data_IF_980288673715
#
_entry.id   IF_980288673715
#
_cell.length_a   1.000
_cell.length_b   1.000
_cell.length_c   1.000
_cell.angle_alpha   90.00
_cell.angle_beta   90.00
_cell.angle_gamma   90.00
#
_symmetry.space_group_name_H-M   'P 1'
#
loop_
_entity.id
_entity.type
_entity.pdbx_description
1 polymer ?
#
# COMPACT_ATOMS: atom_id res chain seq x y z
N UNK A 1 32.77 -10.24 -16.88
CA UNK A 1 31.91 -11.23 -17.10
C UNK A 1 30.60 -10.93 -17.89
N UNK A 2 29.85 -11.56 -18.57
CA UNK A 2 28.45 -10.82 -19.19
C UNK A 2 27.41 -11.68 -18.25
N UNK A 3 26.65 -11.13 -17.74
CA UNK A 3 25.13 -11.15 -16.89
C UNK A 3 24.87 -12.41 -17.86
N UNK A 4 24.64 -13.68 -17.09
CA UNK A 4 23.55 -15.08 -17.67
C UNK A 4 22.38 -14.12 -18.02
N UNK A 5 21.64 -14.44 -19.17
CA UNK A 5 20.54 -14.05 -19.39
C UNK A 5 19.19 -15.09 -18.99
N UNK A 6 19.56 -15.48 -18.01
CA UNK A 6 18.78 -16.52 -17.47
C UNK A 6 17.85 -16.10 -16.56
N UNK A 7 16.18 -16.05 -17.21
CA UNK A 7 15.65 -15.86 -16.57
C UNK A 7 14.69 -16.07 -14.69
N UNK A 8 14.30 -15.40 -14.18
CA UNK A 8 14.28 -15.61 -12.58
C UNK A 8 13.49 -17.33 -12.22
N UNK A 9 14.02 -17.99 -11.52
CA UNK A 9 12.96 -19.52 -11.00
C UNK A 9 11.83 -18.85 -11.26
N UNK A 10 11.37 -19.90 -11.61
CA UNK A 10 9.64 -20.48 -11.18
C UNK A 10 8.97 -20.21 -9.66
N UNK A 11 10.04 -20.31 -8.55
CA UNK A 11 9.86 -19.93 -7.07
C UNK A 11 9.43 -18.40 -7.60
N UNK A 12 10.41 -17.95 -7.63
CA UNK A 12 10.28 -16.22 -7.63
C UNK A 12 9.12 -15.76 -8.07
N UNK A 13 8.37 -16.22 -9.49
CA UNK A 13 7.18 -16.03 -10.12
C UNK A 13 5.82 -16.50 -9.15
N UNK A 14 6.10 -17.47 -8.64
CA UNK A 14 5.10 -18.40 -7.60
C UNK A 14 4.83 -17.72 -6.48
N UNK A 15 6.04 -17.04 -6.12
CA UNK A 15 5.64 -15.83 -5.12
C UNK A 15 5.20 -14.87 -5.14
N UNK A 16 5.44 -14.15 -6.72
CA UNK A 16 5.01 -12.58 -7.04
C UNK A 16 3.55 -13.04 -6.94
N UNK A 17 2.98 -14.11 -7.80
CA UNK A 17 1.45 -14.83 -8.23
C UNK A 17 1.06 -14.59 -7.08
N UNK A 18 1.47 -15.70 -5.62
CA UNK A 18 0.65 -15.56 -4.75
C UNK A 18 0.71 -14.43 -3.86
N UNK A 19 1.31 -13.48 -3.71
CA UNK A 19 1.38 -12.07 -3.44
C UNK A 19 0.27 -11.16 -4.06
N UNK A 20 0.12 -11.51 -5.49
CA UNK A 20 -0.78 -10.81 -6.28
C UNK A 20 -2.02 -10.87 -5.87
N UNK A 21 -2.54 -12.21 -5.54
CA UNK A 21 -3.63 -13.08 -4.92
C UNK A 21 -3.83 -12.85 -3.91
N UNK A 22 -3.41 -12.53 -2.94
CA UNK A 22 -3.22 -12.37 -1.72
C UNK A 22 -3.59 -10.67 -1.49
N UNK A 23 -3.01 -9.94 -2.41
CA UNK A 23 -3.27 -8.67 -2.09
C UNK A 23 -4.75 -8.40 -2.90
N UNK A 24 -4.86 -9.05 -4.08
CA UNK A 24 -6.19 -9.05 -4.56
C UNK A 24 -7.04 -9.30 -4.27
N UNK A 25 -7.39 -10.33 -3.25
CA UNK A 25 -8.09 -10.74 -2.37
C UNK A 25 -8.84 -9.45 -1.24
N UNK A 26 -7.85 -9.00 -0.94
CA UNK A 26 -7.66 -7.84 0.13
C UNK A 26 -8.39 -7.06 -0.58
N UNK A 27 -8.05 -6.35 -1.97
CA UNK A 27 -8.64 -5.25 -2.45
C UNK A 27 -10.06 -5.47 -3.20
N UNK A 28 -10.42 -6.63 -3.74
CA UNK A 28 -12.02 -7.11 -3.67
C UNK A 28 -13.05 -6.61 -2.94
N UNK A 29 -13.00 -6.64 -1.99
CA UNK A 29 -14.00 -6.44 -0.63
C UNK A 29 -13.74 -5.04 -0.37
N UNK A 30 -12.90 -3.80 -0.56
CA UNK A 30 -12.43 -2.70 -0.01
C UNK A 30 -13.71 -1.39 -0.81
N UNK A 31 -14.30 -1.39 -2.20
CA UNK A 31 -15.13 -0.87 -2.71
C UNK A 31 -16.59 -1.42 -1.96
N UNK A 32 -16.98 -2.47 -1.57
CA UNK A 32 -17.84 -2.39 -0.96
C UNK A 32 -18.39 -2.80 0.64
N UNK A 33 -17.36 -2.66 1.18
CA UNK A 33 -17.02 -2.46 2.59
C UNK A 33 -17.75 -1.20 2.88
N UNK A 34 -17.39 -0.26 2.79
CA UNK A 34 -18.42 1.25 3.43
C UNK A 34 -19.70 1.11 3.07
N UNK A 35 -20.01 0.63 2.08
CA UNK A 35 -21.68 0.54 1.64
C UNK A 35 -22.45 -0.36 2.55
N UNK A 36 -21.69 -1.60 2.70
CA UNK A 36 -21.88 -2.78 3.59
C UNK A 36 -22.08 -1.74 5.16
N UNK A 37 -21.10 -1.39 5.49
CA UNK A 37 -21.32 -0.90 7.06
C UNK A 37 -22.45 0.02 7.13
N UNK A 38 -22.95 0.83 6.26
CA UNK A 38 -23.56 2.09 6.22
C UNK A 38 -25.36 1.68 5.74
N UNK A 39 -24.84 0.44 4.35
CA UNK A 39 -26.68 0.46 4.47
C UNK A 39 -27.02 -1.40 4.80
N UNK A 40 -26.23 -2.03 5.21
CA UNK A 40 -26.89 -3.53 5.58
C UNK A 40 -26.64 -3.92 6.42
N UNK A 41 -25.57 -3.28 7.75
CA UNK A 41 -25.09 -3.16 8.86
C UNK A 41 -25.45 -1.96 10.05
N UNK A 42 -26.35 -1.09 9.23
CA UNK A 42 -26.73 0.66 9.78
C UNK A 42 -25.90 0.87 10.79
N UNK A 43 -24.30 0.96 10.55
CA UNK A 43 -23.33 1.65 11.44
C UNK A 43 -23.39 3.24 10.97
N UNK A 44 -22.48 4.02 11.47
CA UNK A 44 -22.35 5.40 11.17
C UNK A 44 -20.93 5.33 10.39
N UNK A 45 -20.87 6.44 9.93
CA UNK A 45 -19.67 6.95 9.41
C UNK A 45 -18.07 6.82 9.54
N UNK A 46 -18.63 6.73 11.43
CA UNK A 46 -17.17 6.72 12.48
C UNK A 46 -17.22 5.31 12.16
N UNK A 47 -17.77 4.23 12.05
CA UNK A 47 -17.59 3.32 12.13
C UNK A 47 -16.68 3.03 10.53
N UNK A 48 -17.26 3.48 9.55
CA UNK A 48 -16.77 3.24 8.37
C UNK A 48 -14.98 3.80 8.69
N UNK A 49 -14.52 5.06 9.31
CA UNK A 49 -13.47 5.32 9.27
C UNK A 49 -12.37 4.43 10.21
N UNK A 50 -13.42 3.87 11.13
CA UNK A 50 -12.88 2.71 12.45
C UNK A 50 -12.64 1.45 11.75
N UNK A 51 -13.15 1.14 10.67
CA UNK A 51 -13.18 -0.46 10.11
C UNK A 51 -12.02 -0.28 9.51
N UNK A 52 -11.75 1.02 8.41
CA UNK A 52 -10.71 1.04 7.78
C UNK A 52 -9.18 1.59 8.64
N UNK A 53 -9.45 2.37 9.51
CA UNK A 53 -7.90 2.47 10.30
C UNK A 53 -7.59 1.58 11.45
N UNK A 54 -8.43 0.35 11.84
CA UNK A 54 -7.76 -0.51 12.28
C UNK A 54 -6.93 -1.86 11.16
N UNK A 55 -7.11 -2.14 10.43
CA UNK A 55 -6.67 -2.68 9.62
C UNK A 55 -5.11 -1.70 9.59
N UNK A 56 -5.14 -0.79 9.59
CA UNK A 56 -3.41 -0.12 9.32
C UNK A 56 -2.66 0.00 10.44
N UNK A 57 -3.24 0.50 11.47
CA UNK A 57 -3.04 0.06 12.70
C UNK A 57 -2.36 -1.41 13.34
N UNK A 58 -3.04 -2.46 12.88
CA UNK A 58 -2.69 -4.12 12.87
C UNK A 58 -1.50 -4.19 11.77
N UNK A 59 -1.71 -3.66 10.87
CA UNK A 59 -0.67 -4.00 9.83
C UNK A 59 0.48 -3.37 10.59
N UNK A 60 0.93 -1.89 10.71
CA UNK A 60 2.00 -1.35 11.53
C UNK A 60 2.21 -2.41 12.64
N UNK A 61 1.25 -2.64 13.73
CA UNK A 61 2.14 -3.43 14.92
C UNK A 61 2.25 -5.27 14.29
N UNK A 62 1.72 -5.82 13.48
CA UNK A 62 2.12 -7.01 12.78
C UNK A 62 3.71 -7.01 12.27
N UNK A 63 4.06 -5.79 11.61
CA UNK A 63 5.16 -6.18 10.69
C UNK A 63 6.72 -6.23 11.61
N UNK A 64 5.97 -5.12 13.38
CA UNK A 64 6.98 -5.71 14.23
C UNK A 64 7.59 -6.77 14.75
N UNK A 65 6.41 -7.93 14.27
CA UNK A 65 6.02 -9.60 14.64
C UNK A 65 6.39 -10.08 13.21
N UNK A 66 6.33 -10.01 12.64
CA UNK A 66 6.22 -10.67 11.24
C UNK A 66 7.98 -10.89 10.96
N UNK A 67 8.48 -9.35 11.03
CA UNK A 67 9.97 -9.75 10.56
C UNK A 67 10.56 -10.68 11.14
N UNK A 68 10.38 -10.77 13.20
CA UNK A 68 11.15 -11.61 13.79
C UNK A 68 10.83 -13.13 13.08
N UNK A 69 9.28 -12.98 13.27
CA UNK A 69 8.98 -14.64 12.79
C UNK A 69 9.84 -15.23 11.31
N UNK A 70 9.49 -14.47 10.65
CA UNK A 70 10.16 -14.76 9.25
C UNK A 70 11.78 -15.13 9.80
N UNK A 71 12.43 -14.32 10.48
CA UNK A 71 13.75 -14.38 10.39
C UNK A 71 14.42 -15.82 11.56
N UNK A 72 12.96 -15.86 12.21
CA UNK A 72 13.61 -17.29 13.09
C UNK A 72 12.89 -18.17 12.75
N UNK A 73 11.77 -18.85 11.68
CA UNK A 73 10.75 -19.69 11.63
C UNK A 73 10.98 -19.91 10.50
N UNK A 74 11.60 -18.89 9.67
CA UNK A 74 11.41 -19.15 8.06
C UNK A 74 10.28 -17.99 7.22
N UNK A 75 11.01 -17.35 5.91
CA UNK A 75 9.83 -16.32 5.67
C UNK A 75 8.58 -17.26 4.82
N UNK A 76 8.67 -18.50 4.67
CA UNK A 76 7.30 -19.14 4.23
C UNK A 76 6.35 -19.41 5.43
N UNK A 77 6.95 -19.78 6.73
CA UNK A 77 6.04 -19.79 7.42
C UNK A 77 5.05 -18.42 7.92
N UNK A 78 5.88 -16.69 7.67
CA UNK A 78 5.99 -15.71 8.00
C UNK A 78 4.76 -15.92 6.67
N UNK A 79 5.09 -15.82 5.42
CA UNK A 79 3.93 -15.18 3.88
C UNK A 79 2.70 -16.46 4.41
N UNK A 80 2.96 -17.54 4.64
CA UNK A 80 1.55 -18.45 5.03
C UNK A 80 0.61 -18.09 6.02
N UNK A 81 1.54 -17.88 7.10
CA UNK A 81 0.69 -16.98 7.81
C UNK A 81 -0.48 -16.01 7.94
N UNK A 82 0.19 -15.14 6.93
CA UNK A 82 -0.38 -13.70 5.88
C UNK A 82 -1.42 -14.30 5.30
N UNK A 83 -1.47 -15.16 4.40
CA UNK A 83 -2.40 -15.51 3.59
C UNK A 83 -3.69 -16.36 4.41
N UNK A 84 -3.27 -17.35 5.17
CA UNK A 84 -4.44 -17.68 6.31
C UNK A 84 -5.26 -16.55 6.74
N UNK A 85 -4.14 -15.63 7.64
CA UNK A 85 -5.46 -14.62 8.15
C UNK A 85 -6.21 -13.51 6.86
N UNK A 86 -5.59 -13.42 5.86
CA UNK A 86 -5.89 -12.78 4.53
C UNK A 86 -7.64 -14.01 3.89
N UNK A 87 -6.99 -15.38 4.45
CA UNK A 87 -8.49 -15.96 4.38
C UNK A 87 -9.59 -16.10 5.42
N UNK A 88 -8.86 -16.30 6.78
CA UNK A 88 -9.71 -16.06 7.93
C UNK A 88 -10.60 -14.57 7.78
N UNK A 89 -9.92 -13.66 7.58
CA UNK A 89 -10.41 -11.98 7.34
C UNK A 89 -11.50 -12.40 6.26
N UNK A 90 -11.76 -13.17 5.05
CA UNK A 90 -12.92 -13.12 4.04
C UNK A 90 -14.21 -14.47 4.85
N UNK A 91 -13.34 -15.00 5.70
CA UNK A 91 -14.66 -16.09 6.46
C UNK A 91 -15.14 -15.39 7.87
N UNK A 92 -15.16 -14.73 8.30
CA UNK A 92 -14.60 -13.85 9.55
C UNK A 92 -16.16 -12.58 8.49
N UNK A 93 -15.77 -11.62 7.41
CA UNK A 93 -16.93 -11.15 6.31
C UNK A 93 -18.12 -11.89 6.55
N UNK A 94 -18.29 -13.30 5.98
CA UNK A 94 -19.49 -13.79 5.96
C UNK A 94 -19.95 -14.38 7.43
N UNK A 95 -19.79 -14.34 8.50
CA UNK A 95 -20.65 -14.73 9.61
C UNK A 95 -21.40 -13.48 9.89
N UNK A 96 -22.61 -14.24 10.26
CA UNK A 96 -23.48 -13.16 10.57
C UNK A 96 -24.01 -12.65 12.22
N UNK A 97 -22.59 -11.64 12.60
CA UNK A 97 -22.25 -11.09 13.63
C UNK A 97 -22.42 -10.01 13.62
N UNK A 98 -23.24 -9.05 12.68
CA UNK A 98 -23.15 -7.57 12.52
C UNK A 98 -22.01 -7.11 12.62
N UNK A 99 -21.75 -5.82 13.29
CA UNK A 99 -20.47 -4.81 13.31
C UNK A 99 -19.26 -5.83 13.91
N UNK A 100 -19.28 -6.23 14.84
CA UNK A 100 -17.81 -7.18 14.91
C UNK A 100 -17.46 -8.09 13.60
N UNK A 101 -18.45 -8.56 12.79
CA UNK A 101 -17.60 -8.74 11.60
C UNK A 101 -16.52 -8.03 10.71
N UNK A 102 -16.91 -6.68 10.37
CA UNK A 102 -16.25 -6.00 9.92
C UNK A 102 -14.60 -5.54 10.64
N UNK A 103 -14.82 -5.33 12.09
CA UNK A 103 -14.33 -5.21 12.75
C UNK A 103 -12.54 -6.34 12.67
N UNK A 104 -13.08 -7.01 13.03
CA UNK A 104 -12.29 -8.45 13.70
C UNK A 104 -12.02 -8.92 12.09
N UNK A 105 -12.29 -8.84 11.26
CA UNK A 105 -11.98 -9.19 9.65
C UNK A 105 -10.84 -8.24 9.23
N UNK A 106 -11.44 -6.77 9.59
CA UNK A 106 -10.24 -5.79 9.39
C UNK A 106 -8.93 -6.10 9.94
N UNK A 107 -9.06 -6.56 11.53
CA UNK A 107 -7.38 -6.92 12.72
C UNK A 107 -6.92 -8.04 11.40
N UNK A 108 -7.51 -9.27 11.29
CA UNK A 108 -7.21 -10.40 10.50
C UNK A 108 -5.96 -9.80 9.31
N UNK A 109 -7.30 -9.29 8.54
CA UNK A 109 -6.48 -8.67 7.45
C UNK A 109 -5.28 -7.47 7.65
N UNK A 110 -5.27 -6.69 8.57
CA UNK A 110 -4.18 -6.20 8.38
C UNK A 110 -2.95 -7.11 9.41
N UNK A 111 -3.07 -7.71 10.02
CA UNK A 111 -2.13 -8.55 10.26
C UNK A 111 -2.05 -9.77 9.35
N UNK A 112 -2.82 -9.91 8.34
CA UNK A 112 -2.24 -11.00 7.13
C UNK A 112 -1.34 -9.96 6.13
N UNK A 113 -1.72 -8.78 5.89
CA UNK A 113 -0.86 -7.67 4.92
C UNK A 113 0.50 -7.71 5.32
N UNK A 114 0.51 -7.61 6.90
CA UNK A 114 1.90 -7.59 7.50
C UNK A 114 3.05 -8.74 7.26
N UNK A 115 2.36 -10.38 7.80
CA UNK A 115 2.73 -11.14 7.53
C UNK A 115 3.43 -11.56 6.07
N UNK A 116 2.40 -11.59 5.11
CA UNK A 116 2.32 -11.87 3.60
C UNK A 116 3.40 -10.93 2.79
N UNK A 117 3.47 -9.71 2.97
CA UNK A 117 3.96 -8.34 2.68
C UNK A 117 5.96 -8.79 3.08
N UNK A 118 5.71 -8.74 4.51
CA UNK A 118 7.22 -9.37 5.43
C UNK A 118 7.80 -10.89 4.48
N UNK A 119 6.84 -11.75 4.34
CA UNK A 119 7.29 -13.08 4.39
C UNK A 119 7.65 -13.08 2.89
N UNK A 120 7.28 -12.51 1.98
CA UNK A 120 7.12 -12.38 0.68
C UNK A 120 8.19 -11.43 0.45
N UNK A 121 8.74 -10.05 0.80
CA UNK A 121 9.57 -9.50 0.63
C UNK A 121 11.21 -10.10 0.79
N UNK A 122 11.22 -10.84 2.33
CA UNK A 122 12.35 -10.94 2.71
C UNK A 122 12.91 -12.46 1.61
N UNK A 123 11.98 -13.33 1.58
CA UNK A 123 12.21 -14.28 0.49
C UNK A 123 12.36 -14.28 -1.03
N UNK A 124 11.83 -13.13 -1.72
CA UNK A 124 12.45 -12.94 -3.16
C UNK A 124 13.41 -12.58 -3.15
N UNK A 125 14.40 -11.76 -2.12
CA UNK A 125 15.65 -10.90 -1.87
C UNK A 125 16.76 -12.00 -1.75
N UNK A 126 16.07 -13.20 -0.84
CA UNK A 126 16.84 -14.63 -0.70
C UNK A 126 16.89 -15.24 -2.08
N UNK A 127 15.78 -15.47 -2.65
CA UNK A 127 15.99 -16.61 -4.20
C UNK A 127 16.95 -15.49 -4.77
N UNK A 128 16.67 -14.39 -5.26
CA UNK A 128 17.00 -13.40 -6.23
C UNK A 128 18.79 -13.23 -6.21
N UNK A 129 18.81 -13.37 -5.12
CA UNK A 129 20.51 -13.03 -4.51
C UNK A 129 20.75 -11.53 -4.25
N UNK A 130 21.64 -10.95 -3.80
CA UNK A 130 22.51 -9.35 -3.79
C UNK A 130 21.95 -8.43 -5.07
N UNK A 131 22.59 -9.19 -6.12
CA UNK A 131 22.99 -8.44 -6.67
C UNK A 131 21.48 -8.20 -7.60
N UNK A 132 20.72 -9.04 -7.55
CA UNK A 132 19.32 -8.70 -8.64
C UNK A 132 18.22 -8.70 -7.76
N UNK A 133 18.32 -8.53 -6.04
CA UNK A 133 17.13 -8.01 -5.13
C UNK A 133 16.50 -6.78 -5.36
N UNK A 134 17.07 -6.04 -6.05
CA UNK A 134 15.86 -4.67 -6.60
C UNK A 134 15.38 -4.47 -7.60
N UNK A 135 15.54 -5.53 -8.23
CA UNK A 135 14.79 -5.84 -9.65
C UNK A 135 13.58 -7.13 -9.01
N UNK A 136 13.81 -8.05 -8.44
CA UNK A 136 13.02 -9.05 -7.72
C UNK A 136 11.98 -8.29 -6.75
N UNK A 137 12.65 -7.35 -6.27
CA UNK A 137 11.31 -6.40 -5.48
C UNK A 137 10.41 -5.81 -6.25
N UNK A 138 11.06 -5.45 -7.52
CA UNK A 138 10.63 -4.38 -8.09
C UNK A 138 9.00 -5.52 -9.28
N UNK A 139 9.19 -6.67 -9.42
CA UNK A 139 8.46 -7.87 -9.80
C UNK A 139 7.37 -8.05 -8.60
N UNK A 140 8.00 -8.37 -7.29
CA UNK A 140 7.13 -8.22 -6.38
C UNK A 140 5.91 -6.85 -5.85
N UNK A 141 6.76 -5.75 -5.72
CA UNK A 141 6.03 -4.70 -5.91
C UNK A 141 4.65 -4.19 -6.97
N UNK A 142 5.22 -4.41 -8.27
CA UNK A 142 3.87 -5.02 -9.23
C UNK A 142 3.32 -5.81 -8.96
N UNK A 143 3.05 -6.92 -7.99
CA UNK A 143 2.23 -7.81 -7.50
C UNK A 143 1.35 -7.86 -6.92
N UNK A 144 1.76 -6.87 -5.47
CA UNK A 144 1.34 -6.46 -4.68
C UNK A 144 -0.02 -4.93 -5.16
N UNK A 145 0.79 -3.70 -5.73
CA UNK A 145 0.30 -2.72 -6.37
C UNK A 145 -1.11 -3.19 -7.62
N UNK A 146 -0.76 -4.47 -8.49
CA UNK A 146 -1.21 -4.96 -9.13
C UNK A 146 -2.85 -5.35 -8.82
N UNK A 147 -2.51 -6.08 -7.49
CA UNK A 147 -2.96 -7.17 -6.78
C UNK A 147 -4.34 -6.03 -6.04
N UNK A 148 -3.63 -4.94 -5.21
CA UNK A 148 -4.95 -3.71 -4.47
C UNK A 148 -5.31 -3.23 -5.99
N UNK A 149 -4.82 -2.63 -6.75
CA UNK A 149 -5.34 -1.80 -8.11
C UNK A 149 -6.31 -2.70 -8.75
N UNK A 150 -6.27 -3.81 -8.87
CA UNK A 150 -7.27 -5.05 -9.55
C UNK A 150 -8.51 -5.22 -9.20
N UNK A 151 -8.00 -5.83 -7.76
CA UNK A 151 -9.17 -6.08 -6.56
C UNK A 151 -10.44 -5.30 -6.43
N UNK A 152 -10.43 -3.75 -6.60
CA UNK A 152 -11.79 -3.23 -6.42
C UNK A 152 -12.51 -3.41 -7.54
N UNK A 153 -12.09 -3.62 -8.73
CA UNK A 153 -12.66 -3.31 -9.78
C UNK A 153 -13.43 -5.14 -10.07
N UNK A 154 -12.31 -6.06 -9.96
CA UNK A 154 -13.18 -7.43 -9.39
C UNK A 154 -14.15 -7.56 -8.49
N UNK A 155 -14.21 -7.02 -7.83
CA UNK A 155 -14.54 -6.92 -6.23
C UNK A 155 -16.27 -6.28 -6.46
N UNK A 156 -16.24 -4.81 -7.68
CA UNK A 156 -17.68 -4.69 -8.50
C UNK A 156 -18.01 -5.39 -9.17
N UNK A 157 -17.10 -6.32 -9.91
CA UNK A 157 -17.86 -6.88 -11.25
C UNK A 157 -18.70 -8.18 -10.82
N UNK A 158 -17.98 -8.85 -9.21
CA UNK A 158 -18.92 -10.02 -8.29
C UNK A 158 -19.85 -9.19 -7.69
N UNK A 159 -20.64 -7.85 -7.73
CA UNK A 159 -21.54 -7.08 -7.22
C UNK A 159 -22.00 -7.43 -6.11
N UNK A 160 -21.46 -8.24 -5.22
CA UNK A 160 -22.33 -7.98 -3.64
C UNK A 160 -21.01 -8.46 -2.71
N UNK A 161 -21.18 -7.47 -1.69
CA UNK A 161 -20.21 -7.87 -0.19
C UNK A 161 -19.84 -9.31 -0.17
N UNK A 162 -21.20 -10.02 0.15
CA UNK A 162 -20.65 -12.09 0.50
C UNK A 162 -19.65 -12.44 -0.77
N UNK A 163 -20.47 -11.98 -1.81
CA UNK A 163 -19.24 -12.39 -2.38
C UNK A 163 -17.75 -12.12 -3.22
N UNK A 164 -17.55 -11.28 -2.86
CA UNK A 164 -16.48 -10.31 -2.50
C UNK A 164 -15.76 -10.70 -1.69
N UNK A 165 -16.31 -11.17 -0.20
CA UNK A 165 -15.36 -11.83 0.75
C UNK A 165 -15.15 -13.11 0.84
N UNK A 166 -16.15 -14.11 -0.07
CA UNK A 166 -16.28 -15.23 -0.09
C UNK A 166 -14.88 -15.34 -1.01
N UNK A 167 -14.51 -14.47 -2.32
CA UNK A 167 -13.52 -14.49 -3.38
C UNK A 167 -12.18 -14.22 -2.69
N UNK A 168 -12.17 -13.66 -1.87
CA UNK A 168 -10.74 -13.14 -0.92
C UNK A 168 -10.20 -14.52 -0.23
N UNK A 169 -11.26 -14.92 0.75
CA UNK A 169 -11.03 -15.68 0.62
C UNK A 169 -10.35 -17.11 -0.11
N UNK A 170 -11.36 -17.46 -0.94
CA UNK A 170 -11.14 -18.48 -2.24
C UNK A 170 -9.77 -17.71 -2.78
N UNK A 171 -8.95 -16.53 -3.17
CA UNK A 171 -7.93 -16.32 -3.76
C UNK A 171 -6.89 -16.23 -2.67
N UNK A 172 -7.24 -16.31 -1.14
CA UNK A 172 -6.13 -16.34 -0.08
C UNK A 172 -5.53 -18.00 -0.20
N UNK A 173 -6.57 -19.00 0.04
CA UNK A 173 -6.60 -20.19 -0.28
C UNK A 173 -5.94 -21.06 -1.63
N UNK A 174 -6.25 -20.19 -2.47
CA UNK A 174 -5.16 -20.52 -3.78
C UNK A 174 -3.72 -20.58 -3.34
N UNK A 175 -3.59 -19.46 -3.50
CA UNK A 175 -2.58 -18.54 -2.98
C UNK A 175 -1.56 -18.99 -2.11
N UNK A 176 -2.42 -19.96 -0.86
CA UNK A 176 -2.10 -20.85 0.31
C UNK A 176 -1.08 -21.93 -0.48
N UNK A 177 -2.43 -22.69 -0.84
CA UNK A 177 -1.74 -24.15 -1.41
C UNK A 177 -0.85 -23.92 -2.44
N UNK A 178 -0.48 -22.63 -3.51
CA UNK A 178 0.30 -23.14 -4.15
C UNK A 178 2.03 -22.47 -3.48
N UNK A 179 1.49 -21.44 -2.80
CA UNK A 179 2.82 -21.85 -1.55
C UNK A 179 3.42 -22.88 -0.73
N UNK A 180 2.34 -23.78 -0.29
CA UNK A 180 2.61 -24.86 0.09
C UNK A 180 3.75 -25.73 -0.87
N UNK A 181 3.66 -25.68 -2.21
CA UNK A 181 4.46 -26.73 -3.01
C UNK A 181 5.70 -25.94 -2.93
N UNK A 182 5.85 -24.55 -2.85
CA UNK A 182 7.15 -23.97 -3.06
C UNK A 182 7.80 -24.42 -1.79
N UNK A 183 9.01 -24.54 -2.16
CA UNK A 183 10.36 -25.19 -1.41
C UNK A 183 11.34 -23.92 -0.67
N UNK A 184 11.08 -24.13 0.78
CA UNK A 184 11.89 -22.77 1.09
C UNK A 184 13.41 -23.65 1.74
N UNK A 185 14.69 -22.91 1.40
CA UNK A 185 16.00 -23.51 1.46
C UNK A 185 16.28 -22.22 2.78
N UNK A 186 15.92 -22.50 4.06
CA UNK A 186 16.23 -21.87 5.30
C UNK A 186 17.49 -21.51 6.04
N UNK A 187 17.97 -20.31 5.91
CA UNK A 187 19.12 -20.28 6.24
C UNK A 187 19.02 -19.58 7.68
N UNK A 188 19.19 -19.71 8.71
CA UNK A 188 19.11 -18.72 9.73
C UNK A 188 19.90 -17.48 9.73
N UNK A 189 18.96 -16.08 10.10
CA UNK A 189 20.20 -14.90 9.92
C UNK A 189 20.45 -14.38 11.09
N UNK A 190 22.02 -14.31 11.65
CA UNK A 190 22.56 -13.71 12.80
C UNK A 190 21.87 -12.65 12.86
N UNK A 191 21.35 -12.48 13.78
CA UNK A 191 21.02 -10.57 14.08
C UNK A 191 22.37 -9.97 14.88
N UNK A 192 23.23 -9.36 13.86
CA UNK A 192 24.04 -8.91 14.71
C UNK A 192 23.97 -7.01 14.41
N UNK A 193 23.81 -6.81 15.84
CA UNK A 193 23.83 -4.89 16.06
C UNK A 193 22.30 -4.46 16.41
N UNK A 194 22.61 -3.21 17.07
CA UNK A 194 21.10 -2.62 17.27
C UNK A 194 20.27 -2.10 16.41
N UNK A 195 19.12 -2.69 16.43
CA UNK A 195 18.05 -2.12 15.31
C UNK A 195 18.18 -0.46 15.83
N UNK A 196 18.59 0.17 14.49
CA UNK A 196 18.36 1.99 14.33
C UNK A 196 17.00 1.28 14.04
N UNK A 197 15.91 2.23 15.03
CA UNK A 197 14.18 2.04 14.20
C UNK A 197 14.02 3.53 13.33
N UNK A 198 14.85 4.31 13.47
CA UNK A 198 14.37 5.80 12.28
C UNK A 198 16.16 5.65 11.86
N UNK A 199 16.55 5.67 10.56
CA UNK A 199 17.49 5.88 9.52
C UNK A 199 17.58 7.11 10.22
N UNK A 200 18.58 7.91 10.22
CA UNK A 200 19.46 9.39 9.65
C UNK A 200 18.76 9.87 8.46
N UNK A 201 17.79 11.13 8.62
CA UNK A 201 17.24 11.75 7.20
C UNK A 201 15.92 11.18 6.78
N UNK A 202 15.14 9.82 7.30
CA UNK A 202 13.59 10.04 6.92
C UNK A 202 12.68 10.31 7.20
N UNK A 203 12.64 11.34 8.45
CA UNK A 203 11.75 11.86 9.16
C UNK A 203 11.31 12.16 7.81
N UNK A 204 11.79 13.37 7.21
CA UNK A 204 11.05 14.50 5.83
C UNK A 204 10.52 13.48 5.06
N UNK A 205 11.08 12.45 4.40
CA UNK A 205 10.46 11.07 3.38
C UNK A 205 9.24 10.90 3.41
N UNK A 206 8.90 10.22 5.24
CA UNK A 206 8.00 9.30 5.97
C UNK A 206 7.05 10.57 5.97
N UNK A 207 7.04 11.81 6.54
CA UNK A 207 6.09 12.61 6.84
C UNK A 207 5.69 12.87 5.36
N UNK A 208 5.86 13.29 4.22
CA UNK A 208 5.99 13.37 2.91
C UNK A 208 5.03 12.59 2.40
N UNK A 209 5.50 11.26 2.41
CA UNK A 209 4.35 10.22 1.65
C UNK A 209 3.39 9.75 2.90
N UNK A 210 3.27 10.21 4.12
CA UNK A 210 2.11 10.19 5.12
C UNK A 210 1.00 11.13 5.10
N UNK A 211 1.12 11.99 4.51
CA UNK A 211 0.57 13.09 4.01
C UNK A 211 0.24 13.12 2.94
N UNK A 212 0.71 12.52 1.56
CA UNK A 212 0.48 11.75 0.13
C UNK A 212 -1.11 10.71 0.50
N UNK A 213 -0.82 9.87 1.81
CA UNK A 213 -1.81 8.64 1.80
C UNK A 213 -2.75 9.23 2.53
N UNK A 214 -2.77 10.30 3.14
CA UNK A 214 -4.39 10.57 3.60
C UNK A 214 -5.59 10.42 2.93
N UNK A 215 -5.32 10.68 1.48
CA UNK A 215 -6.52 10.24 0.74
C UNK A 215 -7.16 8.81 0.55
N UNK A 216 -6.15 8.08 0.86
CA UNK A 216 -6.53 6.70 0.58
C UNK A 216 -7.93 6.16 1.40
N UNK A 217 -7.87 6.26 2.68
CA UNK A 217 -9.16 5.89 3.27
C UNK A 217 -10.52 6.87 2.94
N UNK A 218 -10.02 7.98 2.98
CA UNK A 218 -11.23 8.60 2.26
C UNK A 218 -11.49 8.49 1.10
N UNK A 219 -10.79 7.87 -0.12
CA UNK A 219 -11.36 7.05 -1.37
C UNK A 219 -12.21 6.04 -0.70
N UNK A 220 -11.22 5.02 0.09
CA UNK A 220 -11.81 4.07 0.58
C UNK A 220 -12.85 3.47 0.86
N UNK A 221 -13.43 4.73 2.04
CA UNK A 221 -14.52 4.61 2.73
C UNK A 221 -15.71 5.59 1.95
N UNK A 222 -15.47 6.57 1.29
CA UNK A 222 -16.22 7.39 1.55
C UNK A 222 -16.10 7.90 -0.35
N UNK A 223 -15.81 7.46 -0.94
CA UNK A 223 -16.15 7.90 -2.40
C UNK A 223 -17.33 7.20 -2.90
N UNK A 224 -17.64 6.11 -2.63
CA UNK A 224 -18.86 5.34 -3.09
C UNK A 224 -20.61 5.95 -2.18
N UNK A 225 -19.83 6.55 -1.36
CA UNK A 225 -21.15 6.91 -0.66
C UNK A 225 -21.54 8.15 -0.79
N UNK A 226 -20.44 8.91 -0.72
CA UNK A 226 -20.47 10.68 -1.40
C UNK A 226 -21.42 10.56 -2.24
N UNK A 227 -20.96 9.69 -3.58
CA UNK A 227 -21.46 9.80 -5.30
C UNK A 227 -23.23 9.04 -4.78
N UNK A 228 -22.84 8.02 -4.53
CA UNK A 228 -24.00 7.86 -3.64
C UNK A 228 -25.05 8.61 -3.39
N UNK A 229 -24.79 9.33 -2.21
CA UNK A 229 -25.68 10.73 -1.87
C UNK A 229 -25.99 11.72 -2.36
N UNK A 230 -25.28 11.90 -3.54
CA UNK A 230 -25.58 12.93 -4.77
C UNK A 230 -26.35 12.46 -5.65
N UNK A 231 -27.21 11.21 -5.64
CA UNK A 231 -27.98 10.19 -7.09
C UNK A 231 -26.88 9.63 -7.56
N UNK A 232 -25.70 9.36 -7.61
CA UNK A 232 -25.11 8.84 -8.88
C UNK A 232 -24.35 7.82 -8.53
N UNK A 233 -23.97 6.81 -9.15
CA UNK A 233 -23.32 5.75 -9.24
C UNK A 233 -21.92 5.84 -8.88
N UNK A 234 -21.39 5.17 -7.62
CA UNK A 234 -19.97 5.51 -6.93
C UNK A 234 -19.04 4.47 -7.31
N UNK A 235 -19.29 3.70 -8.11
CA UNK A 235 -18.35 2.24 -8.49
C UNK A 235 -17.41 2.35 -9.59
N UNK A 236 -17.81 2.96 -10.33
CA UNK A 236 -17.23 3.04 -12.14
C UNK A 236 -16.36 4.68 -11.27
N UNK A 237 -16.52 5.61 -10.54
CA UNK A 237 -15.13 6.12 -10.24
C UNK A 237 -14.24 6.04 -9.54
N UNK A 238 -14.84 4.67 -8.87
CA UNK A 238 -13.77 3.65 -7.91
C UNK A 238 -12.61 2.97 -8.57
N UNK A 239 -13.28 2.31 -9.65
CA UNK A 239 -12.58 1.44 -10.62
C UNK A 239 -12.15 2.77 -11.79
N UNK A 240 -12.35 3.72 -11.93
CA UNK A 240 -11.15 4.16 -12.87
C UNK A 240 -10.11 5.27 -11.77
N UNK A 241 -10.36 5.27 -10.61
CA UNK A 241 -9.12 5.65 -9.74
C UNK A 241 -8.59 4.16 -9.69
N UNK A 242 -8.51 3.04 -9.25
CA UNK A 242 -7.98 2.03 -9.12
C UNK A 242 -7.39 1.23 -10.45
N UNK A 243 -8.15 1.29 -11.86
CA UNK A 243 -7.53 1.33 -12.83
C UNK A 243 -6.43 2.38 -13.12
N UNK A 244 -6.53 3.24 -13.31
CA UNK A 244 -5.52 4.47 -13.78
C UNK A 244 -4.55 4.00 -13.08
N UNK A 245 -4.26 3.69 -12.02
CA UNK A 245 -3.33 3.57 -10.72
C UNK A 245 -2.06 2.41 -11.37
N UNK A 246 -3.26 1.19 -12.09
CA UNK A 246 -2.40 -0.23 -12.30
C UNK A 246 -2.48 0.14 -14.08
N UNK A 247 -2.83 1.09 -14.63
CA UNK A 247 -2.59 1.60 -15.72
C UNK A 247 -0.87 2.60 -16.09
N UNK A 248 -1.05 3.39 -15.05
CA UNK A 248 -0.39 4.12 -14.62
C UNK A 248 0.90 3.57 -14.09
N UNK A 249 1.32 2.18 -13.65
CA UNK A 249 2.07 2.03 -12.97
C UNK A 249 2.56 0.71 -14.16
N UNK A 250 1.86 0.23 -14.96
CA UNK A 250 2.08 -0.57 -16.29
C UNK A 250 3.00 -0.28 -16.93
N UNK A 251 2.58 1.24 -17.39
CA UNK A 251 2.91 1.76 -18.49
C UNK A 251 3.57 3.06 -18.55
N UNK A 252 4.00 3.47 -17.29
CA UNK A 252 4.88 4.62 -16.83
C UNK A 252 5.47 4.53 -15.55
N UNK A 253 5.30 3.20 -14.89
CA UNK A 253 6.68 2.98 -14.13
C UNK A 253 8.00 3.23 -13.94
N UNK A 254 8.36 3.34 -14.59
CA UNK A 254 9.90 3.82 -15.37
C UNK A 254 9.64 5.57 -15.34
N UNK A 255 8.82 6.15 -15.88
CA UNK A 255 9.15 7.46 -15.37
C UNK A 255 9.91 8.38 -14.56
N UNK A 256 9.56 8.26 -13.15
CA UNK A 256 10.60 8.71 -12.15
C UNK A 256 12.12 7.97 -12.29
N UNK A 257 12.56 7.45 -13.45
CA UNK A 257 13.67 7.44 -13.69
C UNK A 257 14.23 8.40 -14.69
N UNK A 258 13.45 8.75 -15.40
CA UNK A 258 13.81 9.12 -16.72
C UNK A 258 13.70 11.22 -16.27
N UNK A 259 12.54 11.36 -15.60
CA UNK A 259 12.37 12.80 -14.99
C UNK A 259 12.78 12.87 -13.62
N UNK A 260 13.01 13.78 -13.43
CA UNK A 260 13.53 14.64 -12.17
C UNK A 260 12.18 14.02 -10.87
N UNK A 261 12.37 13.26 -9.97
CA UNK A 261 11.72 12.63 -9.00
C UNK A 261 10.94 14.00 -8.36
N UNK A 262 11.40 14.91 -7.72
CA UNK A 262 10.50 16.59 -7.84
C UNK A 262 9.40 16.56 -8.46
N UNK A 263 9.81 16.57 -9.91
CA UNK A 263 8.79 16.98 -10.74
C UNK A 263 7.46 15.95 -10.52
N UNK A 264 7.72 14.64 -10.86
CA UNK A 264 6.93 13.28 -10.62
C UNK A 264 6.46 13.57 -9.25
N UNK A 265 6.72 14.21 -8.25
CA UNK A 265 6.29 14.04 -6.86
C UNK A 265 5.23 15.40 -7.17
N UNK A 266 5.47 16.45 -7.27
CA UNK A 266 4.82 17.49 -6.72
C UNK A 266 3.51 17.81 -8.11
N UNK A 267 3.94 17.15 -9.48
CA UNK A 267 2.90 16.69 -10.33
C UNK A 267 1.92 15.82 -10.50
N UNK A 268 2.15 14.58 -9.47
CA UNK A 268 1.61 13.97 -8.76
C UNK A 268 0.66 14.77 -7.84
N UNK A 269 1.22 15.29 -6.93
CA UNK A 269 0.09 16.12 -5.92
C UNK A 269 -1.06 16.95 -6.09
N UNK A 270 -0.21 17.58 -7.43
CA UNK A 270 -1.43 18.39 -8.30
C UNK A 270 -2.37 17.82 -9.16
N UNK A 271 -2.33 16.70 -9.68
CA UNK A 271 -3.08 15.68 -10.05
C UNK A 271 -4.26 15.45 -9.26
N UNK A 272 -3.60 14.99 -7.97
CA UNK A 272 -4.19 14.55 -6.88
C UNK A 272 -5.15 15.33 -6.40
N UNK A 273 -4.53 16.81 -6.13
CA UNK A 273 -5.29 17.77 -5.64
C UNK A 273 -6.75 18.07 -6.43
N UNK A 274 -6.33 18.33 -7.97
CA UNK A 274 -7.29 18.24 -8.85
C UNK A 274 -8.58 17.33 -8.85
N UNK A 275 -8.47 16.13 -8.78
CA UNK A 275 -9.23 15.11 -8.38
C UNK A 275 -10.04 15.44 -7.17
N UNK A 276 -8.90 15.33 -5.97
CA UNK A 276 -10.23 15.34 -4.81
C UNK A 276 -11.47 16.41 -5.14
N UNK A 277 -10.50 17.88 -5.08
CA UNK A 277 -11.17 18.94 -4.90
C UNK A 277 -12.44 19.15 -6.04
N UNK A 278 -12.56 18.29 -7.66
CA UNK A 278 -13.42 17.86 -8.64
C UNK A 278 -14.74 16.75 -7.78
N UNK A 279 -14.27 15.99 -6.78
CA UNK A 279 -14.99 14.82 -6.22
C UNK A 279 -15.70 15.61 -4.80
N UNK A 280 -14.90 16.74 -4.47
CA UNK A 280 -15.46 16.93 -3.16
C UNK A 280 -17.01 17.70 -3.48
N UNK A 281 -17.04 18.31 -4.83
CA UNK A 281 -18.14 19.07 -5.50
C UNK A 281 -19.15 18.33 -5.17
N UNK A 282 -19.30 16.86 -5.46
CA UNK A 282 -20.37 15.87 -5.62
C UNK A 282 -20.94 15.63 -7.42
N UNK A 283 -20.10 15.75 -8.18
CA UNK A 283 -19.75 15.84 -9.77
C UNK A 283 -20.67 15.37 -9.96
N UNK A 284 -21.05 15.10 -11.39
CA UNK A 284 -21.79 13.93 -11.91
C UNK A 284 -21.22 12.68 -12.60
N UNK A 285 -21.97 12.19 -12.99
CA UNK A 285 -21.33 10.35 -13.33
C UNK A 285 -19.88 10.65 -14.22
N UNK A 286 -20.15 10.99 -15.15
CA UNK A 286 -19.13 11.22 -16.13
C UNK A 286 -17.67 11.95 -15.48
N UNK A 287 -17.92 13.24 -14.51
CA UNK A 287 -16.80 13.83 -14.06
C UNK A 287 -16.40 13.36 -12.80
N UNK A 288 -17.10 12.64 -12.40
CA UNK A 288 -17.01 11.62 -10.69
C UNK A 288 -15.94 10.66 -11.73
N UNK A 289 -16.06 10.08 -12.47
CA UNK A 289 -14.60 8.64 -13.42
C UNK A 289 -13.96 9.85 -14.04
N UNK A 290 -13.54 10.79 -14.35
CA UNK A 290 -12.80 11.62 -14.85
C UNK A 290 -11.39 11.87 -13.87
N UNK A 291 -12.74 12.57 -12.44
CA UNK A 291 -11.99 13.00 -11.65
C UNK A 291 -11.60 11.58 -10.90
N UNK A 292 -11.85 10.86 -10.76
CA UNK A 292 -11.16 9.38 -10.02
C UNK A 292 -9.90 8.55 -10.55
N UNK A 293 -10.16 8.95 -12.01
CA UNK A 293 -9.07 8.91 -13.05
C UNK A 293 -7.74 9.81 -12.80
N UNK A 294 -8.08 11.09 -12.61
CA UNK A 294 -6.81 11.88 -12.49
C UNK A 294 -6.44 11.71 -11.39
N UNK A 295 -7.16 11.15 -10.52
CA UNK A 295 -6.45 11.19 -8.75
C UNK A 295 -5.57 9.45 -8.93
N UNK A 296 -6.01 8.84 -9.39
CA UNK A 296 -4.88 7.44 -9.70
C UNK A 296 -4.15 7.79 -10.11
N UNK A 297 -4.27 8.44 -11.30
CA UNK A 297 -3.00 8.95 -12.25
C UNK A 297 -1.95 9.52 -11.43
N UNK A 298 -1.95 10.78 -10.70
CA UNK A 298 -1.81 11.11 -9.79
C UNK A 298 -0.82 10.84 -8.27
N UNK A 299 -1.56 9.85 -8.11
CA UNK A 299 -1.45 9.00 -6.39
C UNK A 299 -0.19 7.42 -7.15
N UNK A 300 -0.10 7.41 -8.50
CA UNK A 300 0.79 6.44 -8.74
C UNK A 300 2.44 6.60 -8.76
N UNK A 301 2.73 7.97 -8.25
CA UNK A 301 4.10 8.58 -8.70
C UNK A 301 5.11 8.88 -7.34
N UNK A 302 3.98 9.83 -6.40
CA UNK A 302 4.98 10.01 -5.04
C UNK A 302 5.83 9.04 -4.31
N UNK A 303 5.03 7.99 -4.49
CA UNK A 303 5.71 7.14 -3.52
C UNK A 303 7.06 6.73 -4.06
N UNK A 304 7.02 6.46 -5.75
CA UNK A 304 8.07 6.33 -6.22
C UNK A 304 9.56 7.12 -6.34
N UNK A 305 8.96 8.33 -6.25
CA UNK A 305 9.61 9.58 -6.58
C UNK A 305 10.39 9.77 -4.75
N UNK A 306 9.45 9.76 -3.87
CA UNK A 306 10.12 9.58 -2.20
C UNK A 306 11.34 7.79 -2.19
N UNK A 307 10.82 7.05 -2.59
CA UNK A 307 11.21 5.55 -2.54
C UNK A 307 12.69 6.03 -2.92
N UNK A 308 12.64 6.21 -4.08
CA UNK A 308 13.73 6.32 -5.33
C UNK A 308 15.17 6.97 -4.69
N UNK A 309 14.54 8.33 -4.08
CA UNK A 309 15.21 9.50 -3.82
C UNK A 309 15.97 8.55 -2.53
N UNK A 310 15.13 8.15 -1.06
CA UNK A 310 15.69 8.08 -0.11
C UNK A 310 16.50 6.61 -0.25
N UNK A 311 16.33 5.82 -1.70
CA UNK A 311 17.55 4.29 -1.98
C UNK A 311 18.84 4.98 -2.41
N UNK A 312 18.49 5.88 -3.30
CA UNK A 312 19.85 6.93 -3.71
C UNK A 312 20.73 7.17 -2.19
N UNK A 313 20.24 8.19 -1.71
CA UNK A 313 20.53 9.01 -0.30
C UNK A 313 21.71 7.76 0.84
N UNK A 314 20.66 6.30 0.87
CA UNK A 314 20.71 5.55 1.73
C UNK A 314 22.19 4.41 1.46
N UNK A 315 22.90 4.18 2.08
CA UNK A 315 23.67 2.89 1.89
C UNK A 315 23.06 1.71 1.69
N UNK A 316 23.77 1.23 1.09
CA UNK A 316 23.16 -0.73 -0.10
C UNK A 316 22.56 -1.12 1.68
N UNK A 317 23.09 -1.03 2.88
CA UNK A 317 22.87 -2.29 3.97
C UNK A 317 21.77 -1.85 4.56
N UNK A 318 21.22 -0.48 4.37
CA UNK A 318 19.84 0.18 5.13
C UNK A 318 19.04 0.45 4.31
N UNK A 319 18.86 0.22 3.12
CA UNK A 319 17.90 0.45 1.94
C UNK A 319 16.73 -0.59 2.46
N UNK A 320 16.93 -1.30 2.91
CA UNK A 320 15.59 -2.26 3.33
C UNK A 320 14.82 -1.70 4.25
N UNK A 321 15.61 -1.15 5.76
CA UNK A 321 15.07 -0.84 6.65
C UNK A 321 14.92 0.17 6.43
N UNK A 322 15.20 1.28 5.41
CA UNK A 322 14.29 3.13 5.53
C UNK A 322 13.20 2.84 4.35
N UNK A 323 12.97 1.65 3.62
CA UNK A 323 11.61 1.48 2.73
C UNK A 323 10.43 0.83 3.81
N UNK A 324 11.09 0.21 4.53
CA UNK A 324 10.16 -0.53 5.70
C UNK A 324 9.74 0.76 6.85
N UNK A 325 10.92 1.49 7.08
CA UNK A 325 9.86 2.79 7.98
C UNK A 325 9.38 3.79 7.09
N UNK A 326 9.53 4.06 5.85
CA UNK A 326 8.65 4.65 5.16
C UNK A 326 6.99 3.75 4.51
N UNK A 327 7.30 2.83 4.95
CA UNK A 327 5.99 1.73 5.01
C UNK A 327 5.12 1.98 6.08
N UNK A 328 5.82 2.37 7.30
CA UNK A 328 4.97 2.97 8.80
C UNK A 328 4.70 3.76 8.46
N UNK A 329 5.25 4.41 8.00
CA UNK A 329 4.56 6.13 8.26
C UNK A 329 3.46 6.38 7.37
N UNK A 330 3.54 5.54 6.18
CA UNK A 330 2.11 5.25 5.08
C UNK A 330 1.03 4.64 6.26
N UNK A 331 1.42 3.32 6.76
CA UNK A 331 0.21 2.64 7.89
C UNK A 331 -0.04 3.52 8.58
N UNK A 332 0.67 4.28 9.94
CA UNK A 332 0.36 5.20 10.83
C UNK A 332 -0.80 6.10 10.12
N UNK A 333 -0.37 7.06 8.90
CA UNK A 333 -1.04 8.67 8.44
C UNK A 333 -2.30 7.61 7.73
N UNK A 334 -2.43 6.79 7.28
CA UNK A 334 -3.15 6.05 6.98
C UNK A 334 -4.39 5.33 8.07
N UNK A 335 -3.93 5.30 9.00
CA UNK A 335 -4.92 4.77 10.22
C UNK A 335 -5.16 5.94 10.64
N UNK A 336 -4.50 6.77 11.17
CA UNK A 336 -4.96 8.18 11.89
C UNK A 336 -6.21 8.87 11.16
N UNK A 337 -5.88 9.27 9.79
CA UNK A 337 -6.87 9.84 8.93
C UNK A 337 -7.93 8.68 8.65
N UNK A 338 -7.81 7.73 8.95
CA UNK A 338 -9.63 6.89 8.39
C UNK A 338 -9.94 7.44 9.82
N UNK A 339 -9.61 7.60 10.80
CA UNK A 339 -10.57 8.03 12.10
C UNK A 339 -10.98 9.39 11.97
N UNK A 340 -9.94 10.46 11.62
CA UNK A 340 -10.35 11.57 11.39
C UNK A 340 -11.13 11.80 10.33
N UNK A 341 -10.82 11.10 9.01
CA UNK A 341 -12.41 11.03 8.03
C UNK A 341 -13.13 11.24 8.75
N UNK A 342 -13.45 10.04 9.25
CA UNK A 342 -15.10 9.36 9.72
C UNK A 342 -15.65 9.94 10.23
N UNK A 343 -14.98 11.10 11.30
CA UNK A 343 -15.30 12.46 12.28
C UNK A 343 -15.56 13.33 11.12
N UNK A 344 -14.90 13.89 10.30
CA UNK A 344 -15.16 14.73 9.34
C UNK A 344 -16.12 14.57 8.46
N UNK A 345 -16.17 13.42 8.24
CA UNK A 345 -17.62 12.88 7.14
C UNK A 345 -18.87 13.24 8.20
N UNK A 346 -18.99 12.39 9.27
CA UNK A 346 -19.77 12.67 10.05
C UNK A 346 -20.87 13.55 10.77
N UNK A 347 -19.72 14.95 11.12
CA UNK A 347 -19.84 16.37 10.87
C UNK A 347 -20.12 17.18 10.02
N UNK A 348 -19.30 17.31 8.64
CA UNK A 348 -19.19 18.03 8.29
C UNK A 348 -20.17 17.61 6.51
N UNK A 349 -19.97 16.21 6.44
CA UNK A 349 -20.43 15.42 5.06
C UNK A 349 -19.41 14.88 4.72
N UNK A 350 -19.49 14.14 3.07
CA UNK A 350 -18.65 13.25 3.20
C UNK A 350 -17.57 14.58 1.84
N UNK A 351 -18.11 15.25 1.14
CA UNK A 351 -17.83 16.52 0.57
C UNK A 351 -15.95 17.12 1.39
N UNK A 352 -16.45 16.87 2.69
CA UNK A 352 -15.35 17.99 3.53
C UNK A 352 -14.71 16.75 3.75
N UNK A 353 -14.81 15.83 4.03
CA UNK A 353 -13.47 14.75 4.13
C UNK A 353 -12.49 14.62 2.61
N UNK A 354 -12.88 15.03 1.28
CA UNK A 354 -11.94 15.28 0.38
C UNK A 354 -11.18 16.51 0.33
N UNK A 355 -12.45 17.66 1.09
CA UNK A 355 -11.38 18.83 0.91
C UNK A 355 -10.36 18.90 1.91
N UNK A 356 -10.95 18.01 3.22
CA UNK A 356 -9.16 17.55 4.28
C UNK A 356 -8.29 17.20 3.66
N UNK A 357 -8.38 15.74 2.91
CA UNK A 357 -7.63 14.87 2.32
C UNK A 357 -6.56 15.70 1.03
N UNK A 358 -7.27 17.30 0.21
CA UNK A 358 -6.58 18.08 -0.36
C UNK A 358 -6.45 19.16 0.10
N UNK A 359 -6.16 19.50 1.26
CA UNK A 359 -5.53 19.84 2.49
C UNK A 359 -3.99 19.00 2.56
N UNK A 360 -4.59 17.94 3.16
CA UNK A 360 -3.02 17.09 3.74
C UNK A 360 -1.70 17.00 2.27
N UNK A 361 -2.21 17.28 1.09
CA UNK A 361 -1.41 17.12 -0.10
C UNK A 361 -0.77 18.43 0.21
N UNK A 362 -1.12 19.52 0.38
CA UNK A 362 -0.33 21.12 0.92
C UNK A 362 0.55 20.53 1.92
N UNK A 363 0.37 19.75 2.95
CA UNK A 363 0.96 19.50 4.17
C UNK A 363 2.11 18.31 3.19
N UNK A 364 2.14 17.85 2.53
CA UNK A 364 2.90 16.79 1.28
C UNK A 364 3.38 17.51 0.66
N UNK A 365 3.15 18.90 0.00
CA UNK A 365 3.69 19.42 -0.62
C UNK A 365 5.06 20.10 0.24
N UNK A 366 4.46 20.63 1.17
CA UNK A 366 5.68 21.16 2.46
C UNK A 366 6.97 20.94 2.66
N UNK A 367 6.38 19.34 2.85
CA UNK A 367 7.17 18.16 3.47
C UNK A 367 8.14 17.72 2.26
N UNK A 368 7.56 17.60 1.32
CA UNK A 368 8.19 17.15 0.13
C UNK A 368 9.72 17.95 -0.48
N UNK A 369 8.95 19.68 -0.40
CA UNK A 369 9.90 20.78 -0.37
C UNK A 369 11.60 20.20 0.23
N UNK A 370 10.78 20.02 1.31
CA UNK A 370 12.97 19.46 2.09
C UNK A 370 13.33 18.59 1.57
N UNK A 371 12.30 17.32 1.41
CA UNK A 371 12.88 16.42 0.85
C UNK A 371 13.90 16.28 -0.23
N UNK A 372 12.73 17.52 -1.29
CA UNK A 372 13.70 17.54 -2.94
C UNK A 372 14.72 18.51 -2.61
N UNK A 373 14.30 19.63 -2.24
CA UNK A 373 15.04 20.95 -2.08
C UNK A 373 15.88 20.98 -0.82
N UNK A 374 15.91 20.73 0.06
CA UNK A 374 16.36 20.89 1.39
C UNK A 374 18.00 20.39 1.16
N UNK A 375 18.83 21.54 1.59
CA UNK A 375 20.14 20.94 1.19
C UNK A 375 20.71 20.08 2.35
N UNK A 376 20.12 18.71 2.74
CA UNK A 376 20.82 17.68 3.51
C UNK A 376 22.52 17.72 2.90
N UNK A 377 23.14 18.23 3.45
CA UNK A 377 24.64 18.18 3.55
C UNK A 377 24.62 17.08 4.60
N UNK A 378 24.37 15.89 3.92
CA UNK A 378 25.29 14.89 4.51
C UNK A 378 26.78 14.55 4.05
N UNK A 379 27.65 15.25 4.64
CA UNK A 379 29.09 15.28 4.55
C UNK A 379 29.17 13.41 4.46
N UNK A 380 29.44 13.20 3.59
CA UNK A 380 29.98 11.66 3.30
C UNK A 380 31.56 11.99 3.58
N UNK A 381 31.60 11.18 4.94
CA UNK A 381 33.48 10.75 5.16
C UNK A 381 34.29 10.54 3.98
N UNK A 382 34.61 11.56 3.13
CA UNK A 382 35.47 11.41 2.07
C UNK A 382 36.55 10.19 3.02
N UNK A 383 36.59 9.73 2.09
CA UNK A 383 37.18 8.08 2.33
C UNK A 383 38.67 8.72 1.46
N UNK A 384 39.53 9.24 2.70
CA UNK A 384 41.09 9.71 2.35
C UNK A 384 41.84 9.01 1.39
N UNK A 385 41.85 8.69 0.02
CA UNK A 385 43.19 8.37 -0.91
C UNK A 385 43.98 8.33 -0.21
N UNK A 386 44.44 7.55 0.77
CA UNK A 386 45.99 6.85 1.75
C UNK A 386 46.12 6.15 0.48
N UNK A 387 47.08 6.96 -0.57
CA UNK A 387 47.81 6.40 -1.62
C UNK A 387 48.89 5.94 -0.93
N UNK A 388 49.60 4.81 -1.32
CA UNK A 388 50.88 3.90 -1.01
C UNK A 388 52.13 4.78 -1.12
N UNK A 389 52.63 5.41 -0.33
CA UNK A 389 53.73 6.25 -0.86
C UNK A 389 54.74 4.61 -1.16
N UNK A 390 55.82 5.25 -1.82
CA UNK A 390 56.69 4.72 -2.71
C UNK A 390 57.45 3.62 -1.89
#
# INVERSE_FOLDING_TARGET
MPLSSRGFSAQLWALVGATFLGFLGIGTVLPMLAPHIRYDLKGTDQDVGLVIGIFSFVALAGRLISGPLADRRGRKISFLTGLGCCGLAGAIYLLPIGMAGPYLARIFQGMGEAFLYTGAASWVVEIAGVQRSGQALGYLSSGIWGGISAGPVLGQWVGTFARAAALQMLLAAVAFLVLTQVKEVYHPVPHHGPRTWLPPGILGPGIAIGFVNVQYPVIAGFLILHLKAHGNSGPAAFSAYAGTILLSRFFLGGLPDRIAPAITFFGGLSCMAVGLLLLASGPSPTLAIIAGGILGFGFSFPWTAVVSTVIRRTHSSKRGSSVGVLTAFYDLFVGVSSFTAGAVAHQWGYGAAFVMAALALVAAAIAGRYVFFGQAEVELPRVAATLPGR
#
